data_IF_048549099176
#
_entry.id   IF_048549099176
#
_cell.length_a   1.000
_cell.length_b   1.000
_cell.length_c   1.000
_cell.angle_alpha   90.00
_cell.angle_beta   90.00
_cell.angle_gamma   90.00
#
_symmetry.space_group_name_H-M   'P 1'
#
loop_
_entity.id
_entity.type
_entity.pdbx_description
1 polymer ?
#
# COMPACT_ATOMS: atom_id res chain seq x y z
N UNK A 1 13.50 4.29 4.19
CA UNK A 1 12.84 4.99 2.94
C UNK A 1 12.98 4.06 1.81
N UNK A 2 11.75 3.18 1.69
CA UNK A 2 11.47 2.33 0.22
C UNK A 2 12.29 2.90 -1.14
N UNK A 3 11.79 4.32 -1.15
CA UNK A 3 12.07 5.16 -2.12
C UNK A 3 13.67 5.67 -2.75
N UNK A 4 14.27 5.98 -1.77
CA UNK A 4 15.91 5.89 -1.81
C UNK A 4 16.32 4.49 -2.60
N UNK A 5 15.77 3.23 -2.61
CA UNK A 5 16.08 2.03 -2.83
C UNK A 5 15.99 1.78 -4.60
N UNK A 6 17.09 1.67 -5.11
CA UNK A 6 16.01 1.93 -6.81
C UNK A 6 15.53 0.39 -6.60
N UNK A 7 14.37 0.74 -7.51
CA UNK A 7 13.99 -0.27 -8.28
C UNK A 7 14.19 -1.88 -8.27
N UNK A 8 15.42 -2.31 -9.33
CA UNK A 8 16.09 -2.79 -9.01
C UNK A 8 16.35 -3.86 -8.35
N UNK A 9 17.09 -3.10 -7.24
CA UNK A 9 17.35 -3.65 -5.96
C UNK A 9 16.54 -4.11 -4.75
N UNK A 10 15.18 -3.13 -5.01
CA UNK A 10 14.08 -3.28 -4.21
C UNK A 10 13.73 -4.70 -3.67
N UNK A 11 13.15 -5.79 -4.44
CA UNK A 11 12.86 -7.12 -4.29
C UNK A 11 14.06 -7.38 -2.96
N UNK A 12 15.63 -7.55 -3.31
CA UNK A 12 16.42 -8.09 -2.28
C UNK A 12 16.62 -7.16 -1.54
N UNK A 13 16.45 -6.07 -1.18
CA UNK A 13 16.41 -5.09 0.26
C UNK A 13 15.29 -6.11 0.82
N UNK A 14 14.02 -5.71 0.21
CA UNK A 14 12.71 -6.29 0.76
C UNK A 14 12.59 -8.00 1.60
N UNK A 15 13.18 -8.84 0.75
CA UNK A 15 13.48 -10.02 1.37
C UNK A 15 14.81 -10.39 2.31
N UNK A 16 15.53 -9.27 2.48
CA UNK A 16 16.52 -9.20 3.37
C UNK A 16 15.87 -8.20 4.78
N UNK A 17 14.94 -7.50 4.60
CA UNK A 17 14.06 -7.11 5.60
C UNK A 17 13.47 -8.15 6.18
N UNK A 18 12.81 -8.88 5.55
CA UNK A 18 11.95 -9.53 5.75
C UNK A 18 12.30 -10.80 7.10
N UNK A 19 13.71 -11.07 6.15
CA UNK A 19 14.41 -12.19 7.19
C UNK A 19 15.17 -11.38 8.53
N UNK A 20 15.32 -10.11 8.43
CA UNK A 20 15.66 -9.38 9.75
C UNK A 20 14.73 -9.30 10.83
N UNK A 21 13.38 -8.99 10.32
CA UNK A 21 12.60 -9.30 11.74
C UNK A 21 11.96 -10.62 11.85
N UNK A 22 11.35 -10.45 12.99
CA UNK A 22 10.61 -11.40 13.14
C UNK A 22 9.54 -12.10 12.52
N UNK A 23 8.40 -11.03 12.18
CA UNK A 23 7.69 -11.58 11.65
C UNK A 23 7.23 -10.62 10.59
N UNK A 24 6.22 -10.38 9.50
CA UNK A 24 6.30 -9.47 8.69
C UNK A 24 4.80 -10.13 7.87
N UNK A 25 4.18 -9.22 7.30
CA UNK A 25 2.61 -9.38 6.37
C UNK A 25 2.31 -8.50 5.77
N UNK A 26 1.87 -8.66 4.70
CA UNK A 26 1.10 -7.46 4.01
C UNK A 26 -0.62 -7.76 4.03
N UNK A 27 -0.63 -6.54 4.18
CA UNK A 27 -2.71 -6.36 4.22
C UNK A 27 -3.07 -5.57 3.27
N UNK A 28 -3.69 -5.59 2.43
CA UNK A 28 -4.85 -5.02 1.53
C UNK A 28 -5.92 -4.69 1.92
N UNK A 29 -6.42 -3.92 0.89
CA UNK A 29 -7.08 -3.37 0.63
C UNK A 29 -7.88 -2.44 -0.91
N UNK A 30 -8.97 -3.58 -1.61
CA UNK A 30 -9.43 -3.35 -2.69
C UNK A 30 -9.64 -1.66 -3.41
N UNK A 31 -9.61 -1.74 -4.53
CA UNK A 31 -10.65 -0.43 -4.86
C UNK A 31 -11.83 -0.05 -4.42
N UNK A 32 -12.72 -1.65 -4.74
CA UNK A 32 -13.91 -1.39 -4.03
C UNK A 32 -14.07 -0.81 -2.44
N UNK A 33 -13.17 -1.20 -1.63
CA UNK A 33 -13.10 -0.62 -0.34
C UNK A 33 -12.33 0.40 -0.28
N UNK A 34 -11.43 1.08 -1.35
CA UNK A 34 -11.26 2.44 -1.08
C UNK A 34 -12.78 3.31 -1.67
N UNK A 35 -13.30 2.70 -2.89
CA UNK A 35 -14.36 3.74 -3.25
C UNK A 35 -15.66 3.59 -2.23
N UNK A 36 -16.18 2.41 -1.58
CA UNK A 36 -16.80 2.62 -0.70
C UNK A 36 -16.71 3.42 0.51
N UNK A 37 -15.51 3.30 1.08
CA UNK A 37 -15.01 4.17 2.52
C UNK A 37 -14.28 4.57 2.21
N UNK A 38 -13.47 5.52 1.18
CA UNK A 38 -12.60 6.36 1.19
C UNK A 38 -11.35 5.46 1.96
N UNK A 39 -10.11 6.59 0.95
CA UNK A 39 -8.82 5.73 0.98
C UNK A 39 -8.25 6.06 2.41
N UNK A 40 -8.62 6.42 3.88
CA UNK A 40 -8.11 7.02 5.08
C UNK A 40 -8.84 5.65 5.59
N UNK A 41 -9.74 5.27 5.79
CA UNK A 41 -10.44 3.70 5.98
C UNK A 41 -9.56 2.78 5.12
N UNK A 42 -10.10 2.45 4.04
CA UNK A 42 -9.15 1.65 3.54
C UNK A 42 -7.59 1.44 3.73
N UNK A 43 -6.89 2.27 3.99
CA UNK A 43 -5.49 2.19 4.46
C UNK A 43 -5.76 1.73 5.72
N UNK A 44 -6.74 1.73 7.03
CA UNK A 44 -7.15 1.70 8.09
C UNK A 44 -6.80 -0.15 8.44
N UNK A 45 -8.07 -0.34 6.89
CA UNK A 45 -8.28 -2.00 7.06
C UNK A 45 -7.20 -2.71 6.41
N UNK A 46 -6.31 -2.29 5.49
CA UNK A 46 -5.17 -2.97 5.13
C UNK A 46 -4.17 -3.19 6.24
N UNK A 47 -3.97 -1.67 6.92
CA UNK A 47 -2.98 -1.71 8.05
C UNK A 47 -3.46 -2.94 9.50
N UNK A 48 -4.86 -2.92 9.21
CA UNK A 48 -5.31 -4.03 10.65
C UNK A 48 -5.19 -5.67 9.64
N UNK A 49 -5.20 -5.77 8.75
CA UNK A 49 -4.87 -7.16 8.11
C UNK A 49 -3.73 -7.22 7.96
N UNK A 50 -2.61 -6.48 8.10
CA UNK A 50 -1.72 -6.68 8.21
C UNK A 50 -1.03 -6.95 10.06
N UNK A 51 -1.18 -6.32 10.55
CA UNK A 51 -1.57 -6.41 11.77
C UNK A 51 -1.49 -8.12 12.52
N UNK A 52 -3.08 -8.35 11.77
CA UNK A 52 -3.50 -9.69 12.12
C UNK A 52 -2.70 -10.82 11.37
N UNK A 53 -1.79 -10.46 10.37
CA UNK A 53 -1.33 -11.37 9.29
C UNK A 53 0.23 -11.81 10.96
N UNK A 54 0.82 -10.67 11.38
CA UNK A 54 1.80 -10.54 12.38
C UNK A 54 1.20 -11.70 13.41
N UNK A 55 0.06 -11.28 14.13
CA UNK A 55 -0.43 -11.92 15.26
C UNK A 55 -0.51 -13.82 15.02
N UNK A 56 -0.96 -13.70 13.41
CA UNK A 56 -1.07 -15.23 13.22
C UNK A 56 0.19 -16.33 13.09
N UNK A 57 1.32 -14.98 13.40
CA UNK A 57 3.27 -15.75 13.37
C UNK A 57 3.41 -15.79 14.62
N UNK A 58 2.95 -15.14 15.74
CA UNK A 58 2.85 -15.17 17.38
C UNK A 58 3.29 -14.04 17.90
N UNK A 59 3.04 -12.92 17.48
CA UNK A 59 3.23 -11.42 18.00
C UNK A 59 1.74 -11.38 19.16
N UNK A 60 2.04 -11.06 20.23
CA UNK A 60 1.35 -10.30 21.25
C UNK A 60 1.04 -9.09 21.14
N UNK A 61 0.12 -8.47 20.94
CA UNK A 61 -0.31 -7.21 20.74
C UNK A 61 -0.75 -6.37 22.10
N UNK A 62 -0.20 -6.84 23.10
CA UNK A 62 -0.89 -6.45 24.35
C UNK A 62 0.38 -5.80 24.84
N UNK A 63 1.18 -6.03 24.66
CA UNK A 63 2.53 -5.65 24.55
C UNK A 63 3.58 -4.63 23.50
N UNK A 64 2.81 -4.70 22.87
CA UNK A 64 3.32 -3.80 21.58
C UNK A 64 2.65 -2.74 21.21
N UNK A 65 3.85 -1.59 20.53
CA UNK A 65 3.75 -0.16 20.10
C UNK A 65 3.23 -0.07 18.47
N UNK A 66 2.42 -0.35 17.79
CA UNK A 66 2.19 0.13 16.17
C UNK A 66 2.95 1.42 16.00
N UNK A 67 3.99 1.28 15.09
CA UNK A 67 4.17 3.31 15.06
C UNK A 67 4.21 2.88 13.40
N UNK A 68 3.21 4.30 13.18
CA UNK A 68 2.49 4.17 11.87
C UNK A 68 3.58 5.63 11.31
N UNK A 69 3.78 5.30 9.73
CA UNK A 69 4.41 6.33 9.05
C UNK A 69 3.20 7.46 8.83
N UNK A 70 3.76 8.59 9.19
CA UNK A 70 2.79 9.95 9.43
C UNK A 70 2.17 10.50 10.23
N UNK A 71 1.11 11.63 10.11
CA UNK A 71 0.75 12.37 11.52
C UNK A 71 -0.92 11.83 11.87
N UNK A 72 -1.59 10.73 11.44
CA UNK A 72 -2.46 10.46 11.74
C UNK A 72 -2.49 8.70 11.67
N UNK A 73 -3.61 8.54 13.18
CA UNK A 73 -3.94 7.13 12.95
C UNK A 73 -4.81 6.76 12.16
N UNK A 74 -4.97 6.14 11.43
CA UNK A 74 -5.99 5.48 10.45
C UNK A 74 -6.10 4.08 10.95
N UNK A 75 -5.32 3.14 11.83
CA UNK A 75 -5.83 2.20 12.40
C UNK A 75 -6.79 1.67 13.95
N UNK A 76 -6.39 2.39 14.54
CA UNK A 76 -7.73 2.24 15.63
C UNK A 76 -8.61 2.68 15.60
N UNK A 77 -9.22 3.07 14.81
CA UNK A 77 -10.96 2.75 14.59
C UNK A 77 -11.46 2.11 13.79
N UNK A 78 -10.12 1.04 13.22
CA UNK A 78 -10.93 -0.14 12.39
C UNK A 78 -10.34 -1.71 12.83
N UNK A 79 -9.48 -1.59 13.24
CA UNK A 79 -9.12 -2.54 14.17
C UNK A 79 -10.13 -3.11 15.03
N UNK A 80 -10.07 -4.39 15.10
CA UNK A 80 -11.17 -5.18 15.83
C UNK A 80 -11.00 -5.35 17.56
N UNK A 81 -9.41 -4.88 18.43
CA UNK A 81 -9.18 -4.64 19.00
C UNK A 81 -8.23 -3.26 19.66
N UNK A 82 -8.10 -2.59 20.79
CA UNK A 82 -7.43 -1.40 20.97
C UNK A 82 -6.08 -1.84 20.75
N UNK A 83 -5.62 -0.06 20.36
CA UNK A 83 -4.25 -0.61 19.55
C UNK A 83 -3.25 0.49 20.14
N UNK A 84 -2.13 0.29 20.74
CA UNK A 84 -1.22 1.25 21.25
C UNK A 84 -0.50 1.91 19.89
N UNK A 85 -0.77 2.90 19.40
CA UNK A 85 -0.54 4.05 17.96
C UNK A 85 0.35 4.83 18.37
N UNK A 86 1.41 5.33 17.82
CA UNK A 86 2.07 6.26 17.57
C UNK A 86 2.36 6.53 16.19
N UNK A 87 1.93 7.75 15.60
CA UNK A 87 2.33 8.49 14.18
C UNK A 87 3.80 9.12 14.73
N UNK A 88 4.14 9.13 13.41
CA UNK A 88 5.87 9.71 13.41
C UNK A 88 5.89 10.02 11.82
N UNK A 89 5.53 11.24 11.46
CA UNK A 89 6.61 11.77 10.63
C UNK A 89 7.87 11.26 9.94
N UNK A 90 7.74 10.99 8.64
CA UNK A 90 8.72 10.38 7.58
C UNK A 90 9.14 8.99 9.02
N UNK A 91 8.36 8.22 9.25
CA UNK A 91 9.13 7.76 10.10
C UNK A 91 9.67 6.02 8.92
N UNK A 92 9.49 6.04 8.19
CA UNK A 92 10.21 5.38 6.85
C UNK A 92 11.75 5.76 7.21
N UNK A 93 11.95 7.08 7.44
CA UNK A 93 13.34 6.84 7.07
C UNK A 93 13.83 6.95 8.47
N UNK A 94 13.18 7.66 9.54
CA UNK A 94 14.16 7.43 11.05
C UNK A 94 13.60 6.58 12.13
N UNK A 95 13.01 5.33 11.52
CA UNK A 95 12.60 4.10 12.25
C UNK A 95 12.66 2.70 11.39
N UNK A 96 13.37 1.51 11.95
CA UNK A 96 14.48 0.72 11.11
C UNK A 96 13.14 -0.62 11.12
N UNK A 97 12.04 -0.92 11.98
CA UNK A 97 10.46 -1.46 11.68
C UNK A 97 9.85 -0.52 10.73
N UNK A 98 9.66 0.45 10.54
CA UNK A 98 8.72 1.28 9.69
C UNK A 98 9.24 1.43 8.11
N UNK A 99 10.85 1.10 8.30
CA UNK A 99 11.26 1.53 6.80
C UNK A 99 11.68 -0.12 6.05
N UNK A 100 11.47 -1.31 7.08
CA UNK A 100 11.45 -2.67 6.46
C UNK A 100 9.95 -2.82 6.15
N UNK A 101 8.80 -2.51 6.94
CA UNK A 101 7.43 -2.27 6.69
C UNK A 101 7.42 -1.51 5.29
N UNK A 102 7.40 -0.75 4.64
CA UNK A 102 7.64 0.08 3.73
C UNK A 102 7.83 -0.63 2.59
N UNK A 103 9.11 -1.34 2.92
CA UNK A 103 10.33 -2.18 1.60
C UNK A 103 9.41 -3.48 0.77
N UNK A 104 9.08 -3.66 2.07
CA UNK A 104 8.23 -5.20 2.40
C UNK A 104 7.25 -4.85 1.52
N UNK A 105 5.96 -3.55 1.51
CA UNK A 105 4.67 -3.41 1.08
C UNK A 105 4.71 -2.92 -0.29
N UNK A 106 5.99 -1.94 -0.28
CA UNK A 106 6.29 -1.49 -1.73
C UNK A 106 6.52 -2.62 -2.89
N UNK A 107 7.09 -3.69 -2.74
CA UNK A 107 7.73 -4.61 -3.14
C UNK A 107 6.31 -5.32 -3.58
N UNK A 108 5.63 -6.05 -2.33
CA UNK A 108 4.67 -6.64 -3.00
C UNK A 108 3.53 -5.96 -3.69
N UNK A 109 3.59 -4.52 -3.57
CA UNK A 109 2.31 -4.01 -4.66
C UNK A 109 3.07 -3.96 -6.12
N UNK A 110 4.24 -3.45 -6.35
CA UNK A 110 4.62 -3.61 -7.42
C UNK A 110 4.52 -4.77 -8.02
N UNK A 111 5.04 -6.03 -7.41
CA UNK A 111 4.70 -7.40 -8.04
C UNK A 111 3.57 -7.78 -8.50
N UNK A 112 2.46 -7.20 -7.48
CA UNK A 112 0.86 -7.33 -7.81
C UNK A 112 0.58 -6.97 -8.70
N UNK A 113 0.63 -5.62 -9.13
CA UNK A 113 0.39 -4.73 -10.06
C UNK A 113 1.69 -5.43 -11.31
N UNK A 114 2.17 -5.81 -11.48
CA UNK A 114 3.12 -6.39 -12.37
C UNK A 114 2.25 -7.56 -13.27
N UNK A 115 1.82 -8.55 -12.20
CA UNK A 115 1.34 -9.40 -12.07
C UNK A 115 -0.27 -9.22 -12.98
N UNK A 116 -0.80 -8.27 -12.41
CA UNK A 116 -2.47 -8.02 -12.67
C UNK A 116 -1.82 -7.41 -13.99
N UNK A 117 -1.13 -6.89 -14.28
CA UNK A 117 -0.97 -6.39 -16.25
C UNK A 117 -1.02 -7.64 -17.46
N UNK A 118 -0.74 -8.69 -16.68
CA UNK A 118 -0.95 -9.95 -17.81
C UNK A 118 -2.12 -10.32 -17.85
N UNK A 119 -2.89 -10.31 -17.36
CA UNK A 119 -4.54 -10.20 -17.46
C UNK A 119 -4.83 -8.54 -17.73
N UNK A 120 -4.39 -7.77 -17.69
CA UNK A 120 -4.70 -5.85 -18.47
C UNK A 120 -3.75 -5.41 -19.19
N UNK A 121 -3.33 -6.18 -20.31
CA UNK A 121 -2.19 -5.50 -20.96
C UNK A 121 -2.35 -3.85 -21.39
N UNK A 122 -3.27 -3.46 -21.54
CA UNK A 122 -3.87 -1.83 -22.18
C UNK A 122 -3.57 -1.43 -21.00
N UNK A 123 -3.68 -1.43 -20.12
CA UNK A 123 -3.55 -0.15 -18.75
C UNK A 123 -1.81 -0.28 -18.56
N UNK A 124 -1.11 -1.06 -19.08
CA UNK A 124 0.28 -1.14 -18.46
C UNK A 124 0.92 -1.30 -17.29
N UNK A 125 -0.08 -1.48 -16.36
CA UNK A 125 0.54 -1.63 -14.66
C UNK A 125 1.74 -2.45 -14.16
N UNK A 126 2.66 -2.67 -15.34
CA UNK A 126 4.40 -3.46 -14.97
C UNK A 126 4.58 -2.09 -15.30
N UNK A 127 4.58 -0.84 -16.02
CA UNK A 127 5.18 0.46 -16.13
C UNK A 127 4.54 1.06 -15.15
N UNK A 128 3.59 1.85 -14.99
CA UNK A 128 2.64 2.87 -14.32
C UNK A 128 2.39 2.01 -12.81
N UNK A 129 2.43 1.18 -12.38
CA UNK A 129 1.81 0.53 -11.38
C UNK A 129 0.31 1.77 -10.62
N UNK A 130 -0.41 1.55 -11.71
CA UNK A 130 -1.42 1.81 -11.26
C UNK A 130 -1.30 3.64 -11.58
N UNK A 131 -0.44 4.21 -11.19
CA UNK A 131 -0.36 5.93 -11.68
C UNK A 131 -0.84 6.40 -12.15
N UNK A 132 -1.27 7.75 -12.30
CA UNK A 132 -1.75 8.33 -13.44
C UNK A 132 -0.75 8.83 -14.95
N UNK A 133 0.27 8.10 -14.61
CA UNK A 133 0.53 8.70 -16.39
C UNK A 133 0.07 8.75 -17.48
N UNK A 134 0.26 9.20 -18.29
CA UNK A 134 0.14 10.00 -19.57
C UNK A 134 -0.32 8.81 -20.57
N UNK A 135 -0.10 7.79 -20.85
CA UNK A 135 -0.48 5.68 -20.84
C UNK A 135 -1.62 5.54 -20.29
N UNK A 136 -1.10 5.51 -18.76
CA UNK A 136 -2.84 5.14 -18.03
C UNK A 136 -3.68 5.89 -18.59
N UNK A 137 -3.71 7.14 -18.21
CA UNK A 137 -4.76 7.88 -18.58
C UNK A 137 -5.97 7.17 -20.10
N UNK A 138 -4.49 7.49 -21.21
CA UNK A 138 -4.62 7.13 -22.65
C UNK A 138 -5.49 5.60 -22.63
N UNK A 139 -5.55 4.74 -21.54
CA UNK A 139 -5.75 3.44 -21.36
C UNK A 139 -7.35 3.24 -21.20
N UNK A 140 -7.33 4.30 -20.12
CA UNK A 140 -8.70 4.34 -19.75
C UNK A 140 -9.91 5.33 -20.50
N UNK A 141 -8.66 6.64 -20.98
CA UNK A 141 -10.19 6.65 -22.01
C UNK A 141 -10.42 5.61 -23.46
N UNK A 142 -9.80 4.70 -23.45
CA UNK A 142 -9.80 4.03 -24.66
C UNK A 142 -10.61 2.58 -23.98
N UNK A 143 -10.14 2.22 -23.18
CA UNK A 143 -10.67 0.57 -22.55
C UNK A 143 -11.53 1.00 -21.38
N UNK A 144 -12.05 2.18 -20.78
CA UNK A 144 -12.79 2.52 -19.61
C UNK A 144 -11.86 1.82 -18.69
N UNK A 145 -12.80 1.78 -17.30
CA UNK A 145 -12.20 1.23 -15.78
C UNK A 145 -12.36 -0.21 -15.92
N UNK A 146 -11.14 -0.68 -15.24
CA UNK A 146 -12.01 -2.14 -14.51
C UNK A 146 -11.96 -2.11 -13.31
N UNK A 147 -12.35 -3.07 -12.89
CA UNK A 147 -12.32 -3.56 -11.47
C UNK A 147 -11.37 -3.25 -10.39
N UNK A 148 -10.21 -2.93 -10.81
CA UNK A 148 -9.06 -2.87 -10.37
C UNK A 148 -8.94 -1.04 -10.41
N UNK A 149 -9.51 -0.11 -10.63
CA UNK A 149 -9.57 0.94 -10.87
C UNK A 149 -10.32 1.45 -9.78
N UNK A 150 -9.95 2.25 -8.51
CA UNK A 150 -10.76 3.67 -8.03
C UNK A 150 -11.47 4.47 -8.21
N UNK A 151 -13.03 4.10 -8.66
CA UNK A 151 -13.85 4.94 -9.66
C UNK A 151 -14.44 5.84 -9.18
N UNK A 152 -14.37 5.70 -7.85
CA UNK A 152 -14.19 7.37 -7.23
C UNK A 152 -13.64 8.59 -7.41
N UNK A 153 -12.39 8.09 -7.66
CA UNK A 153 -11.22 9.14 -8.08
C UNK A 153 -11.41 9.56 -9.28
N UNK A 154 -11.15 10.91 -9.52
CA UNK A 154 -11.23 11.42 -11.09
C UNK A 154 -10.10 11.38 -11.41
N UNK A 155 -9.98 10.20 -12.46
CA UNK A 155 -9.14 10.10 -12.78
C UNK A 155 -9.19 10.80 -14.83
N UNK A 156 -10.47 11.16 -14.61
CA UNK A 156 -10.44 12.52 -15.98
C UNK A 156 -9.50 13.46 -16.40
N UNK A 157 -9.43 13.93 -17.25
CA UNK A 157 -8.65 15.27 -17.14
C UNK A 157 -9.64 16.41 -16.56
N UNK A 158 -8.67 17.18 -15.81
CA UNK A 158 -9.26 18.68 -15.25
C UNK A 158 -9.97 18.93 -16.76
N UNK A 159 -11.28 19.56 -16.34
CA UNK A 159 -11.72 20.40 -17.62
C UNK A 159 -10.52 21.75 -18.17
N UNK A 160 -10.03 21.35 -19.14
CA UNK A 160 -9.61 22.33 -19.52
C UNK A 160 -10.27 23.78 -19.60
N UNK A 161 -10.11 24.67 -18.58
CA UNK A 161 -10.85 25.47 -18.84
C UNK A 161 -10.29 26.92 -19.72
N UNK A 162 -10.75 26.52 -21.02
CA UNK A 162 -10.71 27.79 -22.22
C UNK A 162 -11.87 27.15 -23.07
#
# INVERSE_FOLDING_TARGET
>A
DSKLVSEKRRPDVALRAAAWVQASAVGWASAAEVDAGGIMRALGLAASRAIDGVVAQGAALERTLVILDGNHDYVSRVHAVPLQVRSVVKGDRDCASVSAASVIAKVARDTYMAELHADHPLYQWDRNKGYASAEHRAAIRSGGLSPFHRASWAIADAPTLF
#
